data_IF_304590409238
#
_entry.id   IF_304590409238
#
_cell.length_a   1.000
_cell.length_b   1.000
_cell.length_c   1.000
_cell.angle_alpha   90.00
_cell.angle_beta   90.00
_cell.angle_gamma   90.00
#
_symmetry.space_group_name_H-M   'P 1'
#
loop_
_entity.id
_entity.type
_entity.pdbx_description
1 polymer ?
#
# COMPACT_ATOMS: atom_id res chain seq x y z
N UNK A 1 -15.85 5.40 13.96
CA UNK A 1 -15.94 4.76 12.87
C UNK A 1 -14.89 4.17 13.20
N UNK A 2 -15.17 2.59 12.26
CA UNK A 2 -13.93 1.47 12.78
C UNK A 2 -13.40 1.12 11.64
N UNK A 3 -12.13 1.27 11.36
CA UNK A 3 -11.28 0.83 10.70
C UNK A 3 -10.75 -0.81 10.71
N UNK A 4 -11.21 -1.54 9.96
CA UNK A 4 -10.19 -2.94 10.08
C UNK A 4 -9.29 -3.03 9.50
N UNK A 5 -8.27 -4.06 10.80
CA UNK A 5 -7.32 -3.85 9.94
C UNK A 5 -6.81 -5.41 9.27
N UNK A 6 -6.27 -5.44 8.08
CA UNK A 6 -5.93 -6.81 7.65
C UNK A 6 -4.44 -7.56 7.44
N UNK A 7 -5.02 -8.84 7.15
CA UNK A 7 -3.18 -9.32 7.41
C UNK A 7 -2.07 -8.85 6.57
N UNK A 8 -1.30 -8.47 6.85
CA UNK A 8 -0.19 -7.48 6.33
C UNK A 8 0.37 -8.55 4.84
N UNK A 9 0.74 -7.77 3.78
CA UNK A 9 1.19 -7.78 2.78
C UNK A 9 2.65 -7.68 2.51
N UNK A 10 3.05 -8.36 1.95
CA UNK A 10 4.85 -7.94 1.40
C UNK A 10 5.22 -8.55 -0.03
N UNK A 11 5.90 -7.43 -0.26
CA UNK A 11 6.16 -7.43 -1.72
C UNK A 11 7.75 -6.94 -1.70
N UNK A 12 8.77 -7.52 -2.59
CA UNK A 12 10.10 -7.39 -3.06
C UNK A 12 10.60 -6.90 -1.14
N UNK A 13 10.38 -7.16 -0.34
CA UNK A 13 11.05 -6.70 0.55
C UNK A 13 9.89 -5.39 1.35
N UNK A 14 9.29 -4.90 0.91
CA UNK A 14 8.17 -4.05 1.26
C UNK A 14 7.20 -4.42 2.15
N UNK A 15 6.67 -3.83 3.38
CA UNK A 15 5.46 -4.39 3.84
C UNK A 15 4.50 -3.70 4.01
N UNK A 16 3.25 -3.60 4.43
CA UNK A 16 1.98 -2.59 4.78
C UNK A 16 1.08 -3.88 5.54
N UNK A 17 0.20 -2.93 6.37
CA UNK A 17 -0.73 -3.78 6.30
C UNK A 17 -1.59 -2.62 6.34
N UNK A 18 -3.15 -3.28 5.55
CA UNK A 18 -4.12 -2.85 4.80
C UNK A 18 -5.22 -2.17 5.77
N UNK A 19 -6.03 -1.54 5.52
CA UNK A 19 -7.21 -1.46 6.36
C UNK A 19 -8.21 -1.26 5.60
N UNK A 20 -9.55 -1.28 5.96
CA UNK A 20 -10.67 -0.94 5.52
C UNK A 20 -11.05 0.58 6.32
N UNK A 21 -11.96 1.49 5.54
CA UNK A 21 -12.51 2.60 6.29
C UNK A 21 -13.96 2.54 5.83
N UNK A 22 -14.47 2.11 7.31
CA UNK A 22 -16.14 2.04 6.60
C UNK A 22 -16.75 3.44 6.23
N UNK A 23 -15.69 4.67 6.73
CA UNK A 23 -16.89 6.04 6.36
C UNK A 23 -16.72 5.94 4.97
N UNK A 24 -15.51 5.94 4.09
CA UNK A 24 -15.00 6.25 3.20
C UNK A 24 -15.53 5.05 1.59
N UNK A 25 -15.37 4.02 2.74
CA UNK A 25 -15.64 2.54 1.68
C UNK A 25 -14.45 2.39 0.94
N UNK A 26 -13.39 2.09 1.04
CA UNK A 26 -12.58 1.93 0.42
C UNK A 26 -11.25 1.19 2.01
N UNK A 27 -11.00 0.51 0.83
CA UNK A 27 -9.32 -0.24 1.65
C UNK A 27 -8.52 0.33 0.95
N UNK A 28 -7.31 0.98 2.28
CA UNK A 28 -6.38 1.45 2.15
C UNK A 28 -4.96 1.05 2.67
N UNK A 29 -3.69 1.73 2.51
CA UNK A 29 -2.39 1.21 3.29
C UNK A 29 -1.83 2.24 3.15
N UNK A 30 -0.56 2.04 3.93
CA UNK A 30 0.89 3.08 3.72
C UNK A 30 2.17 1.50 3.72
N UNK A 31 2.63 2.44 3.02
CA UNK A 31 4.03 0.97 3.19
C UNK A 31 4.69 1.50 4.12
N UNK A 32 5.06 0.50 5.01
CA UNK A 32 5.34 0.70 6.28
C UNK A 32 6.98 0.91 6.99
N UNK A 33 7.82 0.01 6.00
CA UNK A 33 9.52 0.12 6.24
C UNK A 33 10.05 1.15 5.27
N UNK A 34 9.65 2.05 4.86
CA UNK A 34 10.22 2.87 4.04
C UNK A 34 10.25 4.67 4.65
N UNK A 35 10.67 5.71 4.62
CA UNK A 35 11.05 7.08 5.06
C UNK A 35 9.76 7.78 4.14
N UNK A 36 9.39 7.07 3.08
CA UNK A 36 8.78 8.24 2.48
C UNK A 36 7.08 7.40 2.72
N UNK A 37 6.57 8.74 2.16
CA UNK A 37 5.16 8.85 2.43
C UNK A 37 4.77 7.63 1.06
N UNK A 38 4.05 6.73 0.94
CA UNK A 38 3.26 5.81 0.01
C UNK A 38 2.37 5.40 0.33
N UNK A 39 0.86 5.31 -0.24
CA UNK A 39 -0.13 5.08 -0.13
C UNK A 39 -0.79 4.68 -1.78
N UNK A 40 -1.39 3.25 -1.07
CA UNK A 40 -2.43 2.61 -1.90
C UNK A 40 -4.00 2.75 -1.55
N UNK A 41 -4.26 2.26 -2.71
CA UNK A 41 -6.33 2.12 -1.86
C UNK A 41 -6.85 1.28 -3.49
N UNK A 42 -8.20 0.81 -2.75
CA UNK A 42 -8.95 0.59 -3.53
C UNK A 42 -10.11 0.45 -3.58
N UNK A 43 -11.20 0.59 -3.74
CA UNK A 43 -13.16 0.31 -3.48
C UNK A 43 -12.99 -1.39 -3.98
N UNK A 44 -11.73 -2.71 -3.99
CA UNK A 44 -12.31 -3.84 -4.43
C UNK A 44 -11.18 -4.37 -3.69
N UNK A 45 -11.28 -5.46 -2.40
CA UNK A 45 -10.30 -5.66 -1.78
C UNK A 45 -9.70 -7.11 -3.00
N UNK A 46 -10.40 -7.31 -3.81
CA UNK A 46 -9.58 -8.47 -4.31
C UNK A 46 -8.62 -7.75 -5.55
N UNK A 47 -8.96 -6.29 -5.27
CA UNK A 47 -7.40 -5.62 -6.59
C UNK A 47 -6.56 -4.81 -5.32
N UNK A 48 -6.18 -5.21 -4.29
CA UNK A 48 -5.81 -4.15 -3.37
C UNK A 48 -4.95 -4.60 -3.29
N UNK A 49 -4.52 -5.75 -3.53
CA UNK A 49 -2.97 -6.45 -3.73
C UNK A 49 -1.74 -5.80 -4.56
N UNK A 50 -2.74 -5.71 -5.38
CA UNK A 50 -2.19 -5.39 -6.92
C UNK A 50 -1.81 -3.62 -6.70
N UNK A 51 -3.12 -3.02 -6.23
CA UNK A 51 -2.98 -1.48 -5.80
C UNK A 51 -0.88 -1.69 -5.08
N UNK A 52 -1.29 -2.51 -4.03
CA UNK A 52 -0.11 -2.25 -3.27
C UNK A 52 1.24 -2.65 -4.27
N UNK A 53 1.06 -4.09 -4.84
CA UNK A 53 2.32 -4.23 -5.65
C UNK A 53 2.73 -2.52 -6.89
N UNK A 54 1.79 -2.40 -7.35
CA UNK A 54 1.82 -1.24 -8.10
C UNK A 54 2.51 0.22 -7.41
N UNK A 55 2.49 -0.15 -6.61
CA UNK A 55 2.77 1.35 -5.37
C UNK A 55 4.17 1.03 -5.17
N UNK A 56 4.71 -0.02 -4.97
CA UNK A 56 6.18 -0.59 -4.62
C UNK A 56 6.84 -0.44 -6.05
N UNK A 57 6.31 -1.05 -7.34
CA UNK A 57 7.12 -1.27 -8.35
C UNK A 57 7.32 0.43 -8.46
N UNK A 58 6.55 1.02 -8.63
CA UNK A 58 6.46 2.84 -8.71
C UNK A 58 7.49 3.08 -7.99
N UNK A 59 7.49 3.14 -6.41
CA UNK A 59 8.07 3.68 -6.23
C UNK A 59 9.83 3.17 -6.04
N UNK A 60 10.26 1.62 -6.42
CA UNK A 60 11.12 1.19 -6.71
C UNK A 60 12.09 2.31 -7.77
N UNK A 61 10.98 1.93 -9.09
CA UNK A 61 11.47 2.99 -9.90
C UNK A 61 11.52 4.17 -10.02
N UNK A 62 11.28 5.17 -8.92
CA UNK A 62 11.26 6.26 -8.53
C UNK A 62 12.59 6.44 -7.54
N UNK A 63 12.83 5.16 -7.01
CA UNK A 63 14.37 4.89 -6.38
C UNK A 63 15.32 5.33 -7.06
N UNK A 64 14.97 4.63 -8.32
CA UNK A 64 16.16 3.84 -9.63
C UNK A 64 16.49 4.73 -9.98
N UNK A 65 15.67 6.20 -10.67
CA UNK A 65 15.49 7.56 -11.01
C UNK A 65 16.41 8.35 -10.62
N UNK A 66 16.33 8.62 -9.00
CA UNK A 66 17.18 9.87 -8.23
C UNK A 66 18.06 9.21 -7.78
N UNK A 67 18.65 7.86 -7.94
CA UNK A 67 19.55 7.11 -7.34
C UNK A 67 20.97 6.89 -8.12
N UNK A 68 22.27 7.40 -7.95
CA UNK A 68 22.80 7.39 -9.38
C UNK A 68 24.43 7.15 -8.48
#
# INVERSE_FOLDING_TARGET
MIDYALPWFGYRGFVSQPHYSEEDGVWYGKIGNISDLVLYDSDDISKLYAEFVKAVEDYVDFCKEVSH
#
